data_IF_656320234487
#
_entry.id   IF_656320234487
#
_cell.length_a   1.000
_cell.length_b   1.000
_cell.length_c   1.000
_cell.angle_alpha   90.00
_cell.angle_beta   90.00
_cell.angle_gamma   90.00
#
_symmetry.space_group_name_H-M   'P 1'
#
loop_
_entity.id
_entity.type
_entity.pdbx_description
1 polymer ?
#
# COMPACT_ATOMS: atom_id res chain seq x y z
N UNK A 1 -2.10 32.92 -12.20
CA UNK A 1 -1.36 32.41 -11.17
C UNK A 1 -2.79 32.37 -10.48
N UNK A 2 -4.14 32.91 -10.07
CA UNK A 2 -5.24 32.62 -9.46
C UNK A 2 -6.21 31.15 -10.13
N UNK A 3 -5.98 31.22 -11.40
CA UNK A 3 -6.54 30.39 -11.71
C UNK A 3 -5.79 28.45 -11.90
N UNK A 4 -4.88 28.81 -11.78
CA UNK A 4 -3.91 27.73 -11.30
C UNK A 4 -3.95 26.97 -10.24
N UNK A 5 -4.45 28.01 -9.03
CA UNK A 5 -4.14 27.37 -7.55
C UNK A 5 -5.91 27.28 -7.73
N UNK A 6 -6.80 27.51 -8.27
CA UNK A 6 -8.11 27.25 -8.26
C UNK A 6 -8.26 25.73 -8.64
N UNK A 7 -7.94 25.51 -10.07
CA UNK A 7 -7.86 24.05 -10.62
C UNK A 7 -6.97 23.13 -9.55
N UNK A 8 -5.56 23.48 -9.01
CA UNK A 8 -5.06 22.79 -7.87
C UNK A 8 -6.51 22.50 -6.92
N UNK A 9 -7.09 23.34 -6.58
CA UNK A 9 -7.91 22.96 -4.98
C UNK A 9 -8.67 21.85 -5.75
N UNK A 10 -9.00 22.11 -6.61
CA UNK A 10 -10.67 21.47 -7.01
C UNK A 10 -9.74 19.74 -7.65
N UNK A 11 -9.19 19.91 -8.37
CA UNK A 11 -7.80 18.77 -8.73
C UNK A 11 -7.82 17.81 -7.01
N UNK A 12 -7.10 18.49 -6.04
CA UNK A 12 -6.93 18.23 -4.74
C UNK A 12 -8.19 17.67 -3.85
N UNK A 13 -9.34 18.38 -4.16
CA UNK A 13 -10.62 18.23 -3.45
C UNK A 13 -11.27 16.88 -4.01
N UNK A 14 -11.51 16.48 -5.23
CA UNK A 14 -11.62 15.74 -6.41
C UNK A 14 -10.85 14.25 -5.54
N UNK A 15 -9.47 13.84 -5.27
CA UNK A 15 -9.02 13.47 -5.30
C UNK A 15 -9.07 12.78 -3.71
N UNK A 16 -9.45 14.05 -2.47
CA UNK A 16 -9.49 13.67 -1.23
C UNK A 16 -11.34 13.22 -1.16
N UNK A 17 -12.08 12.98 -2.37
CA UNK A 17 -12.79 12.89 -2.32
C UNK A 17 -12.87 11.40 -2.89
N UNK A 18 -12.42 11.29 -4.17
CA UNK A 18 -12.40 9.65 -4.41
C UNK A 18 -11.43 8.52 -3.26
N UNK A 19 -10.53 8.87 -2.37
CA UNK A 19 -10.15 8.26 -1.87
C UNK A 19 -10.76 7.92 -0.43
N UNK A 20 -11.45 9.07 -0.09
CA UNK A 20 -12.58 8.46 1.11
C UNK A 20 -13.87 7.97 0.47
N UNK A 21 -14.21 8.05 -0.55
CA UNK A 21 -15.13 6.95 -1.48
C UNK A 21 -14.54 5.41 -1.79
N UNK A 22 -13.42 4.98 -1.94
CA UNK A 22 -12.97 4.04 -1.95
C UNK A 22 -12.23 3.41 -0.16
N UNK A 23 -12.31 4.30 0.74
CA UNK A 23 -12.26 4.09 1.89
C UNK A 23 -13.36 3.18 2.74
N UNK A 24 -14.31 4.17 2.70
CA UNK A 24 -16.11 3.47 2.69
C UNK A 24 -16.29 2.10 2.12
N UNK A 25 -16.32 2.15 0.31
CA UNK A 25 -16.27 1.05 -0.33
C UNK A 25 -15.59 -0.22 0.37
N UNK A 26 -14.22 -0.15 1.01
CA UNK A 26 -13.70 -1.14 1.56
C UNK A 26 -14.03 -1.83 2.38
N UNK A 27 -14.72 -0.94 3.66
CA UNK A 27 -14.83 -0.63 4.95
C UNK A 27 -15.94 -1.85 5.06
N UNK A 28 -16.84 -1.38 4.09
CA UNK A 28 -18.32 -2.72 3.83
C UNK A 28 -17.81 -3.79 3.47
N UNK A 29 -16.93 -3.76 2.15
CA UNK A 29 -16.38 -5.42 1.65
C UNK A 29 -16.01 -6.00 2.68
N UNK A 30 -15.20 -5.44 3.72
CA UNK A 30 -13.88 -5.74 5.04
C UNK A 30 -15.38 -6.95 5.97
N UNK A 31 -16.59 -5.64 6.03
CA UNK A 31 -17.57 -6.09 7.19
C UNK A 31 -18.29 -7.02 6.40
N UNK A 32 -18.62 -7.45 5.52
CA UNK A 32 -19.40 -8.59 4.72
C UNK A 32 -18.37 -9.73 4.30
N UNK A 33 -17.31 -10.11 4.25
CA UNK A 33 -16.17 -10.80 4.36
C UNK A 33 -15.75 -11.21 5.90
N UNK A 34 -15.54 -10.80 6.78
CA UNK A 34 -16.17 -10.89 8.15
C UNK A 34 -17.07 -11.96 8.65
N UNK A 35 -18.45 -11.21 8.10
CA UNK A 35 -19.74 -11.87 8.59
C UNK A 35 -20.26 -12.53 7.84
N UNK A 36 -19.65 -13.17 6.45
CA UNK A 36 -19.58 -13.84 5.25
C UNK A 36 -19.08 -15.33 5.65
N UNK A 37 -17.58 -15.01 5.11
CA UNK A 37 -16.53 -16.20 4.43
C UNK A 37 -15.37 -16.72 5.81
N UNK A 38 -15.26 -15.22 6.82
CA UNK A 38 -14.53 -15.58 8.24
C UNK A 38 -15.50 -16.08 9.34
N UNK A 39 -16.65 -16.32 9.17
CA UNK A 39 -17.56 -16.12 10.31
C UNK A 39 -17.09 -17.70 11.55
N UNK A 40 -16.67 -18.37 10.93
CA UNK A 40 -16.24 -19.65 11.72
C UNK A 40 -14.90 -20.27 11.32
N UNK A 41 -13.78 -19.45 10.31
CA UNK A 41 -12.64 -19.58 10.47
C UNK A 41 -11.28 -18.95 11.24
N UNK A 42 -10.56 -20.29 11.48
CA UNK A 42 -9.40 -19.91 12.73
C UNK A 42 -8.87 -18.48 12.11
N UNK A 43 -8.29 -17.52 13.40
CA UNK A 43 -7.66 -16.58 13.14
C UNK A 43 -6.33 -17.38 11.95
N UNK A 44 -5.68 -18.20 12.19
CA UNK A 44 -4.00 -18.41 11.08
C UNK A 44 -4.92 -18.55 9.99
N UNK A 45 -6.00 -19.65 9.76
CA UNK A 45 -6.28 -19.44 8.32
C UNK A 45 -6.80 -18.11 7.84
N UNK A 46 -7.43 -17.36 8.33
CA UNK A 46 -8.42 -15.98 7.96
C UNK A 46 -6.98 -15.69 7.23
N UNK A 47 -6.15 -15.10 8.47
CA UNK A 47 -4.64 -14.52 7.95
C UNK A 47 -4.28 -14.73 6.45
N UNK A 48 -3.87 -16.57 6.19
CA UNK A 48 -3.49 -16.97 5.19
C UNK A 48 -4.33 -16.83 4.02
N UNK A 49 -5.82 -16.85 4.39
CA UNK A 49 -6.58 -16.78 3.03
C UNK A 49 -6.93 -15.36 2.47
N UNK A 50 -6.65 -14.22 3.94
CA UNK A 50 -6.10 -12.76 2.98
C UNK A 50 -4.83 -12.11 2.38
N UNK A 51 -3.97 -12.77 2.69
CA UNK A 51 -2.48 -13.02 2.15
C UNK A 51 -3.17 -13.62 0.87
N UNK A 52 -3.50 -14.73 0.48
CA UNK A 52 -3.96 -14.53 -1.18
C UNK A 52 -4.49 -14.13 -1.78
N UNK A 53 -5.79 -13.47 -1.27
CA UNK A 53 -6.85 -12.37 -1.85
C UNK A 53 -5.72 -11.63 -2.06
N UNK A 54 -5.18 -11.00 -1.63
CA UNK A 54 -3.89 -9.43 -1.62
C UNK A 54 -3.14 -9.85 -2.72
N UNK A 55 -2.55 -11.03 -2.88
CA UNK A 55 -1.65 -11.13 -3.83
C UNK A 55 -2.20 -11.98 -5.26
N UNK A 56 -3.58 -12.28 -5.03
CA UNK A 56 -4.37 -12.48 -6.38
C UNK A 56 -4.95 -10.92 -7.09
N UNK A 57 -5.76 -10.05 -5.97
CA UNK A 57 -5.92 -9.00 -6.44
C UNK A 57 -4.66 -7.89 -7.04
N UNK A 58 -3.49 -8.07 -6.43
CA UNK A 58 -2.74 -7.27 -7.28
C UNK A 58 -1.99 -7.87 -8.65
N UNK A 59 -1.84 -9.16 -8.37
CA UNK A 59 -1.46 -9.72 -10.14
C UNK A 59 -3.27 -9.63 -10.65
N UNK A 60 -4.08 -9.31 -10.64
CA UNK A 60 -5.29 -9.30 -11.05
C UNK A 60 -5.19 -7.34 -11.80
N UNK A 61 -4.58 -7.33 -10.69
CA UNK A 61 -4.41 -5.23 -11.31
C UNK A 61 -2.80 -4.81 -12.03
N UNK A 62 -2.15 -5.36 -12.24
CA UNK A 62 -1.29 -5.94 -13.11
C UNK A 62 -1.58 -5.95 -14.33
N UNK A 63 -2.08 -7.35 -14.68
CA UNK A 63 -2.29 -7.65 -15.89
C UNK A 63 -3.64 -6.86 -16.72
N UNK A 64 -4.97 -6.24 -15.64
CA UNK A 64 -5.57 -5.14 -16.15
C UNK A 64 -4.62 -3.80 -16.86
N UNK A 65 -3.80 -3.58 -15.91
CA UNK A 65 -3.23 -2.56 -15.98
C UNK A 65 -2.19 -2.31 -17.91
N UNK A 66 -1.24 -3.32 -17.38
CA UNK A 66 -0.67 -4.24 -18.64
C UNK A 66 -1.69 -4.11 -20.26
N UNK A 67 -2.91 -5.13 -20.18
CA UNK A 67 -3.76 -4.78 -20.98
C UNK A 67 -4.06 -3.52 -21.56
N UNK A 68 -4.33 -2.76 -20.72
CA UNK A 68 -4.89 -1.52 -20.99
C UNK A 68 -3.63 -0.35 -21.71
N UNK A 69 -2.58 -0.73 -21.24
CA UNK A 69 -1.27 0.05 -21.73
C UNK A 69 -0.71 -0.28 -22.78
N UNK A 70 -1.14 -1.89 -23.59
CA UNK A 70 -0.53 -2.83 -24.08
C UNK A 70 1.19 -2.58 -23.96
N UNK A 71 1.28 -2.89 -22.80
CA UNK A 71 2.82 -3.19 -22.19
C UNK A 71 2.91 -4.35 -22.06
N UNK A 72 3.95 -5.25 -21.44
CA UNK A 72 4.33 -6.40 -21.74
C UNK A 72 3.95 -6.73 -20.13
N UNK A 73 3.36 -7.89 -19.98
CA UNK A 73 2.82 -8.27 -18.71
C UNK A 73 3.75 -8.26 -18.11
N UNK A 74 5.07 -8.76 -17.90
CA UNK A 74 6.59 -9.16 -17.76
C UNK A 74 7.22 -7.86 -16.89
N UNK A 75 7.13 -6.69 -17.83
CA UNK A 75 7.46 -5.48 -17.33
C UNK A 75 6.59 -4.91 -16.70
N UNK A 76 5.22 -4.33 -16.86
CA UNK A 76 4.61 -4.20 -16.00
C UNK A 76 4.60 -4.68 -14.65
N UNK A 77 4.15 -6.29 -14.29
CA UNK A 77 4.86 -7.55 -13.33
C UNK A 77 6.35 -6.30 -12.19
N UNK A 78 7.57 -6.42 -13.30
CA UNK A 78 8.69 -5.93 -12.95
C UNK A 78 8.16 -4.49 -12.09
N UNK A 79 7.57 -3.35 -13.07
CA UNK A 79 7.58 -1.72 -12.16
C UNK A 79 6.87 -2.18 -11.33
N UNK A 80 5.42 -2.64 -11.40
CA UNK A 80 4.44 -2.99 -10.54
C UNK A 80 5.08 -3.52 -9.24
N UNK A 81 5.42 -4.78 -9.39
CA UNK A 81 5.65 -5.19 -8.19
C UNK A 81 6.93 -4.45 -7.20
N UNK A 82 7.80 -3.06 -8.16
CA UNK A 82 8.97 -1.96 -7.07
C UNK A 82 7.99 -1.01 -6.35
N UNK A 83 6.72 -0.63 -7.63
CA UNK A 83 5.88 0.54 -6.84
C UNK A 83 5.05 -0.22 -5.51
N UNK A 84 4.75 -1.13 -5.78
CA UNK A 84 3.54 -1.84 -4.44
C UNK A 84 4.54 -1.61 -3.51
N UNK A 85 5.89 -2.45 -3.12
CA UNK A 85 6.75 -2.17 -2.41
C UNK A 85 6.85 -0.87 -1.76
N UNK A 86 7.61 -0.10 -3.03
CA UNK A 86 7.73 1.12 -2.51
C UNK A 86 6.25 2.26 -1.39
N UNK A 87 5.48 1.63 -2.29
CA UNK A 87 3.74 1.95 -1.51
C UNK A 87 4.12 1.60 0.38
N UNK A 88 4.46 -0.10 0.52
CA UNK A 88 4.08 -0.76 1.06
C UNK A 88 5.17 -0.44 2.38
N UNK A 89 6.16 -0.28 2.32
CA UNK A 89 7.04 0.16 3.25
C UNK A 89 7.25 1.50 3.38
N UNK A 90 7.53 2.19 2.27
CA UNK A 90 8.16 3.47 2.46
C UNK A 90 7.13 4.64 2.31
N UNK A 91 6.15 4.71 2.78
CA UNK A 91 4.88 5.59 2.84
C UNK A 91 4.85 5.34 4.45
N UNK A 92 4.72 4.10 5.30
CA UNK A 92 4.36 4.26 6.76
C UNK A 92 5.95 4.31 7.20
N UNK A 93 7.06 4.37 6.82
CA UNK A 93 7.92 4.89 6.98
C UNK A 93 7.90 6.32 7.26
N UNK A 94 8.10 6.77 5.82
CA UNK A 94 8.36 8.55 6.07
C UNK A 94 6.75 9.03 7.07
N UNK A 95 5.76 8.32 6.55
CA UNK A 95 4.61 8.80 8.30
C UNK A 95 5.12 8.46 9.48
N UNK A 96 6.16 7.68 10.02
CA UNK A 96 6.37 7.78 11.48
C UNK A 96 7.69 8.54 11.65
N UNK A 97 8.21 9.05 10.75
CA UNK A 97 8.92 9.73 10.46
C UNK A 97 8.94 11.36 11.03
N UNK A 98 7.81 11.54 10.18
CA UNK A 98 7.45 13.03 10.11
C UNK A 98 6.39 13.38 11.64
N UNK A 99 5.69 12.25 11.99
CA UNK A 99 5.37 12.00 13.13
C UNK A 99 6.67 12.43 14.59
N UNK A 100 7.58 11.63 14.43
CA UNK A 100 8.39 11.35 15.19
C UNK A 100 9.19 13.32 15.21
N UNK A 101 9.28 13.64 14.06
CA UNK A 101 9.64 15.15 13.94
C UNK A 101 8.94 16.02 15.08
N UNK A 102 7.75 16.05 14.34
CA UNK A 102 6.68 16.66 15.16
C UNK A 102 6.56 16.63 16.46
N UNK A 103 6.41 15.23 17.06
CA UNK A 103 6.81 15.33 18.51
C UNK A 103 7.96 16.05 19.02
N UNK A 104 8.58 15.66 18.39
CA UNK A 104 10.07 16.52 18.66
C UNK A 104 10.29 17.90 19.17
N UNK A 105 9.41 18.51 17.80
CA UNK A 105 9.65 19.90 17.43
C UNK A 105 8.10 20.34 18.72
N UNK A 106 6.74 20.00 18.95
CA UNK A 106 6.35 20.16 19.77
C UNK A 106 6.48 20.09 21.16
N UNK A 107 7.82 19.19 21.74
CA UNK A 107 8.46 19.02 22.86
C UNK A 107 9.25 20.35 23.02
N UNK A 108 10.05 21.12 22.06
CA UNK A 108 10.49 22.00 22.37
C UNK A 108 10.07 23.29 22.43
N UNK A 109 9.07 22.92 21.48
CA UNK A 109 7.75 24.50 21.80
C UNK A 109 7.03 24.63 22.84
N UNK A 110 6.53 23.33 23.17
CA UNK A 110 5.61 23.08 24.66
C UNK A 110 6.06 23.42 25.76
N UNK A 111 7.50 23.86 26.16
CA UNK A 111 8.20 24.09 27.36
C UNK A 111 8.75 22.52 28.19
N UNK A 112 8.29 21.31 27.72
CA UNK A 112 8.98 20.18 28.70
C UNK A 112 7.90 19.35 28.82
N UNK A 113 6.40 19.89 27.79
CA UNK A 113 5.49 18.62 28.15
C UNK A 113 5.93 17.20 27.41
N UNK A 114 5.99 16.00 28.33
CA UNK A 114 6.16 14.74 28.12
C UNK A 114 5.02 14.37 27.02
N UNK A 115 5.11 14.41 25.67
CA UNK A 115 4.57 13.64 24.50
C UNK A 115 4.86 12.40 24.17
N UNK A 116 5.32 11.72 25.22
CA UNK A 116 6.01 9.99 24.89
C UNK A 116 7.27 9.84 24.43
N UNK A 117 7.45 8.74 24.04
CA UNK A 117 8.75 8.44 23.29
C UNK A 117 8.67 8.46 21.81
N UNK A 118 9.88 8.99 21.34
CA UNK A 118 10.31 8.39 19.94
C UNK A 118 9.90 7.17 19.62
N UNK A 119 8.88 7.22 19.13
CA UNK A 119 8.18 5.60 18.16
C UNK A 119 9.17 5.00 16.97
N UNK A 120 9.97 3.89 17.43
CA UNK A 120 11.10 3.26 16.32
C UNK A 120 10.07 3.14 15.29
N UNK A 121 10.20 3.21 13.80
CA UNK A 121 9.45 3.06 12.90
C UNK A 121 9.34 0.68 12.91
N UNK A 122 8.18 0.64 13.32
CA UNK A 122 8.20 -1.18 12.89
C UNK A 122 6.75 -1.56 11.98
N UNK A 123 7.53 -2.21 11.02
CA UNK A 123 6.42 -2.70 10.04
C UNK A 123 5.68 -3.02 10.31
N UNK A 124 4.52 -2.77 10.29
CA UNK A 124 3.05 -3.74 11.48
C UNK A 124 2.82 -4.55 10.15
N UNK A 125 3.10 -6.03 10.44
CA UNK A 125 2.98 -6.84 9.73
C UNK A 125 1.51 -7.85 9.59
N UNK A 126 0.65 -6.64 9.03
CA UNK A 126 -0.75 -7.62 8.89
C UNK A 126 -0.32 -8.34 7.50
N UNK A 127 -1.43 -9.25 7.23
CA UNK A 127 -2.18 -9.89 6.63
C UNK A 127 -1.70 -9.76 4.92
N UNK A 128 -2.45 -8.33 5.08
CA UNK A 128 -1.82 -7.37 3.92
C UNK A 128 -1.09 -7.19 3.36
N UNK A 129 -0.32 -6.24 4.24
CA UNK A 129 1.47 -5.94 4.61
C UNK A 129 2.32 -7.31 3.76
N UNK A 130 1.69 -8.46 4.48
CA UNK A 130 2.96 -9.78 4.50
C UNK A 130 3.00 -10.15 3.10
N UNK A 131 1.29 -10.29 2.62
CA UNK A 131 0.91 -10.94 1.14
C UNK A 131 1.72 -9.95 0.27
N UNK A 132 0.94 -8.46 0.23
CA UNK A 132 1.90 -7.79 -0.82
C UNK A 132 3.27 -7.73 -0.98
N UNK A 133 4.18 -7.76 0.38
CA UNK A 133 5.45 -7.74 0.25
C UNK A 133 6.18 -8.81 -0.53
N UNK A 134 5.38 -9.83 -0.10
CA UNK A 134 5.74 -11.52 -0.58
C UNK A 134 5.49 -12.06 -2.29
N UNK A 135 4.03 -11.07 -2.92
CA UNK A 135 3.73 -10.64 -3.90
C UNK A 135 5.48 -9.74 -4.69
N UNK A 136 5.39 -8.56 -3.97
CA UNK A 136 6.42 -7.74 -4.72
C UNK A 136 7.70 -8.44 -4.67
N UNK A 137 8.46 -9.22 -3.76
CA UNK A 137 9.74 -10.23 -3.75
C UNK A 137 9.44 -11.11 -5.22
N UNK A 138 8.49 -11.61 -5.29
CA UNK A 138 8.30 -13.02 -6.64
C UNK A 138 8.28 -12.12 -7.84
N UNK A 139 7.13 -11.03 -7.96
CA UNK A 139 7.12 -10.42 -9.12
C UNK A 139 8.14 -9.90 -9.23
N UNK A 140 9.35 -9.31 -8.91
CA UNK A 140 10.50 -8.98 -8.86
C UNK A 140 11.95 -9.91 -9.44
N UNK A 141 11.90 -10.86 -8.54
CA UNK A 141 12.31 -12.10 -8.75
C UNK A 141 12.38 -12.86 -10.37
N UNK A 142 10.29 -12.98 -10.86
CA UNK A 142 10.23 -13.56 -12.03
C UNK A 142 10.59 -12.97 -13.30
N UNK A 143 10.61 -11.55 -13.56
CA UNK A 143 11.17 -11.18 -14.46
C UNK A 143 12.33 -11.07 -14.57
N UNK A 144 13.26 -10.52 -13.47
CA UNK A 144 14.90 -11.25 -13.48
C UNK A 144 15.18 -12.24 -13.94
N UNK A 145 14.26 -13.35 -13.65
CA UNK A 145 15.10 -14.99 -14.06
C UNK A 145 14.51 -15.08 -15.69
N UNK A 146 12.90 -14.41 -16.24
CA UNK A 146 12.84 -13.95 -17.20
C UNK A 146 13.64 -13.32 -18.02
N UNK A 147 14.45 -12.54 -18.03
CA UNK A 147 15.84 -11.25 -18.71
C UNK A 147 16.43 -11.89 -18.72
N UNK A 148 16.49 -12.90 -17.87
CA UNK A 148 18.26 -13.31 -17.56
C UNK A 148 18.75 -14.20 -18.54
N UNK A 149 17.74 -14.84 -19.45
CA UNK A 149 18.76 -15.66 -20.47
C UNK A 149 19.14 -14.80 -22.07
N UNK A 150 18.70 -13.10 -21.54
CA UNK A 150 18.97 -12.28 -22.52
C UNK A 150 20.35 -11.59 -22.45
N UNK A 151 20.49 -12.02 -21.45
CA UNK A 151 22.26 -11.36 -20.33
C UNK A 151 23.20 -12.63 -20.60
N UNK A 152 22.77 -13.66 -20.98
CA UNK A 152 23.96 -15.03 -21.45
C UNK A 152 24.55 -15.20 -22.84
#
# INVERSE_FOLDING_TARGET
MFEYLLVKALFTIFLISLIVLISVIWTKIEKILDETVFKNVSEKSRYIVTMIIVMVGEFVLIVITSLNWGASIIDTLFFGSIILFCCIWLIPYFVNQQQNVAKVMDKHFSGGVDLGEIQVHRAKLSAFNLGSIVFSIVGIIIPICYYFKYFL
#
